data_IF_464747784559
#
_entry.id   IF_464747784559
#
_cell.length_a   1.000
_cell.length_b   1.000
_cell.length_c   1.000
_cell.angle_alpha   90.00
_cell.angle_beta   90.00
_cell.angle_gamma   90.00
#
_symmetry.space_group_name_H-M   'P 1'
#
loop_
_entity.id
_entity.type
_entity.pdbx_description
1 polymer ?
#
# COMPACT_ATOMS: atom_id res chain seq x y z
N UNK A 1 -2.59 -1.47 -6.31
CA UNK A 1 -2.27 -0.69 -5.50
C UNK A 1 -3.33 -0.42 -3.81
N UNK A 2 -4.11 0.46 -5.02
CA UNK A 2 -5.46 0.51 -3.80
C UNK A 2 -5.96 -0.19 -3.37
N UNK A 3 -5.84 -1.50 -3.63
CA UNK A 3 -7.21 -2.29 -2.61
C UNK A 3 -6.26 -3.47 -1.85
N UNK A 4 -4.73 -3.43 -2.13
CA UNK A 4 -4.16 -3.82 -1.83
C UNK A 4 -3.65 -3.39 0.08
N UNK A 5 -3.55 -2.07 0.28
CA UNK A 5 -3.62 -1.96 1.52
C UNK A 5 -4.87 -1.93 2.34
N UNK A 6 -5.90 -1.51 1.47
CA UNK A 6 -7.43 -1.66 2.41
C UNK A 6 -7.91 -2.73 2.36
N UNK A 7 -7.49 -3.96 1.76
CA UNK A 7 -8.01 -5.53 2.19
C UNK A 7 -6.91 -5.88 3.13
N UNK A 8 -5.52 -5.52 3.78
CA UNK A 8 -4.78 -5.85 4.83
C UNK A 8 -4.48 -4.73 5.76
N UNK A 9 -5.10 -3.87 5.82
CA UNK A 9 -4.95 -2.51 7.20
C UNK A 9 -6.19 -1.62 7.70
N UNK A 10 -7.24 -1.89 6.68
CA UNK A 10 -8.50 -0.71 6.87
C UNK A 10 -10.13 -1.96 7.26
N UNK A 11 -10.02 -2.91 6.93
CA UNK A 11 -11.19 -3.88 7.41
C UNK A 11 -11.00 -4.43 8.27
N UNK A 12 -11.13 -4.21 9.71
CA UNK A 12 -11.07 -5.17 10.95
C UNK A 12 -10.98 -6.39 10.80
N UNK A 13 -10.93 -7.44 10.25
CA UNK A 13 -10.55 -8.57 10.02
C UNK A 13 -9.28 -9.05 9.19
N UNK A 14 -8.41 -9.56 10.15
CA UNK A 14 -7.38 -10.34 9.16
C UNK A 14 -7.94 -11.30 8.52
N UNK A 15 -8.92 -11.58 8.33
CA UNK A 15 -9.10 -12.51 8.13
C UNK A 15 -9.05 -11.87 5.86
N UNK A 16 -9.19 -10.99 5.74
CA UNK A 16 -8.91 -10.38 4.47
C UNK A 16 -7.60 -9.87 3.80
N UNK A 17 -6.28 -10.26 4.08
CA UNK A 17 -5.35 -10.15 3.11
C UNK A 17 -5.30 -11.85 2.11
N UNK A 18 -6.27 -11.39 1.22
CA UNK A 18 -6.34 -11.93 -0.12
C UNK A 18 -4.89 -12.32 -1.07
N UNK A 19 -4.52 -10.84 -1.23
CA UNK A 19 -3.11 -10.91 -1.65
C UNK A 19 -1.91 -11.93 -0.91
N UNK A 20 -2.05 -11.92 0.44
CA UNK A 20 -1.12 -12.83 1.29
C UNK A 20 -0.90 -14.31 1.07
N UNK A 21 -2.68 -15.07 0.98
CA UNK A 21 -2.62 -15.52 0.80
C UNK A 21 -2.55 -16.09 -0.49
N UNK A 22 -2.75 -15.40 -1.69
CA UNK A 22 -2.63 -15.79 -3.07
C UNK A 22 -1.13 -15.70 -3.51
N UNK A 23 -0.62 -15.53 -2.82
CA UNK A 23 0.54 -15.23 -3.29
C UNK A 23 0.90 -13.62 -4.68
N UNK A 24 0.18 -12.83 -4.43
CA UNK A 24 0.04 -11.84 -5.64
C UNK A 24 1.51 -11.08 -5.76
N UNK A 25 1.84 -10.51 -6.36
CA UNK A 25 2.86 -9.64 -6.60
C UNK A 25 2.14 -8.16 -6.26
N UNK A 26 2.45 -8.04 -5.08
CA UNK A 26 1.76 -6.48 -4.74
C UNK A 26 3.07 -6.09 -4.49
N UNK A 27 2.41 -3.84 -3.76
CA UNK A 27 3.32 -3.52 -3.71
C UNK A 27 4.29 -3.94 -2.04
N UNK A 28 3.04 -4.19 -1.71
CA UNK A 28 3.79 -4.34 -0.03
C UNK A 28 4.77 -5.93 -0.12
N UNK A 29 4.20 -6.76 -0.98
CA UNK A 29 5.52 -8.06 -0.67
C UNK A 29 6.90 -7.44 -1.42
N UNK A 30 6.39 -6.90 -2.49
CA UNK A 30 8.11 -5.98 -3.01
C UNK A 30 8.85 -4.88 -2.36
N UNK A 31 8.38 -4.22 -1.27
CA UNK A 31 8.77 -3.62 -0.08
C UNK A 31 9.01 -4.14 1.08
N UNK A 32 8.18 -4.58 1.44
CA UNK A 32 8.47 -6.05 2.18
C UNK A 32 10.42 -6.50 2.44
N UNK A 33 9.85 -7.02 1.26
CA UNK A 33 11.81 -8.03 0.71
C UNK A 33 12.98 -7.16 0.57
N UNK A 34 12.49 -5.56 0.11
CA UNK A 34 13.24 -4.51 0.62
C UNK A 34 13.77 -4.36 1.18
N UNK A 35 13.06 -4.27 2.22
CA UNK A 35 13.77 -3.54 3.89
C UNK A 35 14.02 -4.61 4.36
N UNK A 36 13.28 -6.26 4.53
CA UNK A 36 13.51 -7.04 5.28
C UNK A 36 14.96 -7.16 5.60
N UNK A 37 15.34 -7.76 7.28
CA UNK A 37 16.62 -8.54 6.85
C UNK A 37 16.74 -10.20 6.79
N UNK A 38 17.87 -10.74 7.19
CA UNK A 38 17.44 -12.43 6.53
C UNK A 38 16.70 -12.87 7.08
N UNK A 39 16.21 -12.77 8.73
CA UNK A 39 15.32 -13.58 9.18
C UNK A 39 13.78 -13.23 8.77
N UNK A 40 13.84 -11.74 8.07
CA UNK A 40 12.72 -11.10 8.05
C UNK A 40 11.97 -11.65 6.45
N UNK A 41 12.89 -12.36 5.75
CA UNK A 41 13.27 -12.66 4.26
C UNK A 41 12.89 -13.78 4.49
N UNK A 42 13.38 -14.81 5.02
CA UNK A 42 12.64 -16.00 5.31
C UNK A 42 11.27 -16.36 5.52
N UNK A 43 11.11 -15.57 6.65
CA UNK A 43 9.55 -15.34 7.18
C UNK A 43 8.80 -15.14 6.01
N UNK A 44 9.17 -13.97 5.16
CA UNK A 44 8.51 -13.59 4.26
C UNK A 44 8.62 -14.91 3.12
N UNK A 45 9.69 -15.83 2.44
CA UNK A 45 9.46 -16.46 1.98
C UNK A 45 8.80 -18.14 2.09
N UNK A 46 8.83 -18.07 3.43
CA UNK A 46 8.09 -19.68 3.66
C UNK A 46 6.79 -19.47 4.18
N UNK A 47 6.11 -17.99 4.00
CA UNK A 47 4.92 -18.06 4.58
C UNK A 47 4.34 -17.12 3.52
N UNK A 48 4.63 -16.46 2.46
CA UNK A 48 3.64 -16.08 1.58
C UNK A 48 3.28 -16.45 0.42
N UNK A 49 1.92 -16.16 0.24
CA UNK A 49 0.72 -17.07 -1.21
C UNK A 49 0.75 -18.81 -0.45
N UNK A 50 0.45 -18.29 0.91
CA UNK A 50 -0.40 -19.64 1.61
C UNK A 50 -1.52 -19.94 1.76
N UNK A 51 -3.06 -20.35 1.52
CA UNK A 51 -3.73 -20.23 2.10
C UNK A 51 -3.78 -21.04 4.05
N UNK A 52 -3.24 -20.50 4.73
CA UNK A 52 -3.39 -20.65 5.82
C UNK A 52 -2.90 -19.34 6.44
N UNK A 53 -3.90 -19.18 8.15
CA UNK A 53 -4.26 -17.91 8.32
C UNK A 53 -2.83 -17.32 9.33
N UNK A 54 -1.90 -18.64 9.89
CA UNK A 54 -0.66 -18.84 10.97
C UNK A 54 0.29 -17.99 9.55
N UNK A 55 0.16 -18.45 8.62
CA UNK A 55 1.05 -17.87 7.13
C UNK A 55 1.24 -16.54 7.11
N UNK A 56 -0.27 -16.10 7.08
CA UNK A 56 -0.85 -14.68 6.50
C UNK A 56 -0.50 -13.89 7.91
N UNK A 57 -0.80 -14.05 9.47
CA UNK A 57 -0.44 -13.55 10.38
C UNK A 57 1.38 -13.35 10.75
N UNK A 58 1.91 -14.10 9.92
CA UNK A 58 3.73 -14.68 10.72
C UNK A 58 4.19 -12.60 8.91
N UNK A 59 3.53 -12.71 8.25
CA UNK A 59 3.68 -12.09 6.94
C UNK A 59 3.56 -10.43 7.26
N UNK A 60 2.19 -10.43 7.94
CA UNK A 60 1.67 -9.13 8.47
C UNK A 60 2.79 -9.15 9.86
N UNK A 61 2.94 -9.38 10.72
CA UNK A 61 3.96 -8.86 11.73
C UNK A 61 4.94 -8.72 11.08
N UNK A 62 5.76 -9.61 9.93
CA UNK A 62 6.90 -9.01 9.68
C UNK A 62 6.72 -7.24 9.18
N UNK A 63 5.65 -7.21 8.20
CA UNK A 63 4.79 -6.25 6.98
C UNK A 63 5.15 -4.76 8.59
N UNK A 64 4.36 -4.84 9.80
CA UNK A 64 4.25 -4.67 10.73
C UNK A 64 5.41 -3.69 11.80
N UNK A 65 6.55 -4.92 11.87
CA UNK A 65 8.09 -4.49 12.19
C UNK A 65 8.53 -3.61 11.24
N UNK A 66 8.16 -3.41 9.87
CA UNK A 66 8.84 -3.03 8.59
C UNK A 66 8.49 -1.49 8.81
N UNK A 67 6.79 -1.34 9.29
CA UNK A 67 6.65 -0.03 9.08
C UNK A 67 6.03 0.10 7.68
N UNK A 68 5.89 -0.90 7.11
CA UNK A 68 4.93 -0.81 5.86
C UNK A 68 3.46 -0.28 5.40
N UNK A 69 2.59 0.17 6.55
CA UNK A 69 1.63 0.66 6.59
C UNK A 69 2.52 2.25 6.33
N UNK A 70 3.05 3.08 7.17
CA UNK A 70 3.08 4.28 6.95
C UNK A 70 4.18 4.83 6.28
N UNK A 71 4.98 3.46 5.72
CA UNK A 71 5.80 3.31 4.44
C UNK A 71 4.16 3.86 2.95
N UNK A 72 3.86 3.29 3.18
CA UNK A 72 2.79 3.07 2.04
C UNK A 72 2.37 4.37 2.26
N UNK A 73 1.58 5.13 3.09
CA UNK A 73 1.22 6.69 2.98
C UNK A 73 2.13 7.61 2.35
N UNK A 74 3.13 7.32 2.83
CA UNK A 74 4.18 8.10 2.68
C UNK A 74 4.14 8.36 0.98
N UNK A 75 4.57 7.10 0.64
CA UNK A 75 4.82 6.93 -1.00
C UNK A 75 3.81 7.05 -1.74
N UNK A 76 2.01 7.48 -1.34
CA UNK A 76 1.02 7.79 -1.94
C UNK A 76 0.94 8.83 -1.64
N UNK A 77 1.08 9.78 -0.89
CA UNK A 77 1.33 11.21 -0.86
C UNK A 77 2.52 11.97 -1.58
N UNK A 78 3.68 10.98 -1.48
CA UNK A 78 4.55 11.40 -2.36
C UNK A 78 4.19 11.55 -4.32
N UNK A 79 3.68 10.37 -4.50
CA UNK A 79 2.88 9.91 -5.87
C UNK A 79 1.84 11.24 -5.87
N UNK A 80 1.24 11.50 -5.18
CA UNK A 80 -0.03 12.43 -5.29
C UNK A 80 0.38 14.17 -5.89
N UNK A 81 1.51 14.02 -4.87
CA UNK A 81 2.25 15.74 -4.87
C UNK A 81 3.35 15.45 -6.33
N UNK A 82 3.57 14.27 -6.30
CA UNK A 82 4.21 14.65 -7.68
C UNK A 82 3.47 14.74 -9.31
N UNK A 83 1.90 13.97 -8.96
CA UNK A 83 1.18 14.60 -10.07
C UNK A 83 0.66 15.62 -9.75
N UNK A 84 0.47 15.62 -8.91
CA UNK A 84 -0.47 17.61 -8.73
C UNK A 84 0.57 18.74 -9.61
N UNK A 85 2.21 18.22 -9.33
CA UNK A 85 3.44 18.99 -9.40
C UNK A 85 3.23 19.18 -11.35
N UNK A 86 3.09 17.79 -11.49
CA UNK A 86 2.60 17.51 -13.43
C UNK A 86 1.86 18.51 -14.21
N UNK A 87 0.34 18.22 -13.32
CA UNK A 87 -1.28 18.86 -13.02
C UNK A 87 -0.11 20.50 -13.95
N UNK A 88 -0.07 21.27 -12.81
CA UNK A 88 0.62 22.52 -12.87
C UNK A 88 1.65 22.84 -14.28
N UNK A 89 2.49 22.42 -14.34
CA UNK A 89 3.34 22.22 -14.66
C UNK A 89 2.88 22.51 -16.24
N UNK A 90 1.46 21.53 -16.71
CA UNK A 90 1.40 21.59 -18.22
C UNK A 90 -0.04 21.91 -18.18
N UNK A 91 -0.50 23.75 -17.17
CA UNK A 91 -1.73 24.05 -16.81
C UNK A 91 -1.96 24.97 -18.25
N UNK A 92 -1.29 24.99 -18.89
CA UNK A 92 -1.22 25.59 -20.62
C UNK A 92 -1.73 24.49 -21.47
N UNK A 93 -1.80 23.45 -21.64
CA UNK A 93 -2.13 22.41 -22.22
C UNK A 93 -3.27 21.45 -21.89
N UNK A 94 -3.63 21.76 -20.31
CA UNK A 94 -4.29 20.25 -20.03
C UNK A 94 -5.16 21.38 -19.35
N UNK A 95 -6.29 21.05 -18.69
CA UNK A 95 -7.52 21.54 -17.77
C UNK A 95 -7.18 21.35 -16.47
N UNK A 96 -6.37 21.70 -15.79
CA UNK A 96 -5.78 21.43 -14.22
C UNK A 96 -7.09 21.12 -13.88
N UNK A 97 -8.23 21.74 -13.91
CA UNK A 97 -9.57 21.30 -12.64
C UNK A 97 -10.04 19.63 -13.41
N UNK A 98 -9.90 19.55 -14.87
CA UNK A 98 -10.48 17.91 -14.75
C UNK A 98 -9.48 17.01 -14.05
N UNK A 99 -8.21 17.61 -13.83
CA UNK A 99 -7.13 16.39 -13.33
C UNK A 99 -7.00 16.35 -11.93
N UNK A 100 -7.43 17.70 -11.00
CA UNK A 100 -7.25 17.35 -9.91
C UNK A 100 -8.68 16.80 -9.39
N UNK A 101 -9.52 16.90 -9.92
CA UNK A 101 -11.18 16.44 -9.65
C UNK A 101 -10.96 15.03 -9.87
N UNK A 102 -10.28 14.29 -10.88
CA UNK A 102 -9.93 12.61 -11.11
C UNK A 102 -8.89 12.44 -10.01
N UNK A 103 -7.79 13.34 -9.82
CA UNK A 103 -6.99 13.30 -8.00
C UNK A 103 -7.77 13.13 -6.64
N UNK A 104 -8.55 13.70 -6.28
CA UNK A 104 -9.26 13.89 -5.87
C UNK A 104 -10.78 12.97 -5.79
N UNK A 105 -10.96 12.44 -6.11
CA UNK A 105 -11.86 11.16 -6.80
C UNK A 105 -11.56 10.00 -5.98
N UNK A 106 -9.97 9.88 -6.35
CA UNK A 106 -9.40 8.60 -6.07
C UNK A 106 -8.91 8.74 -4.83
N UNK A 107 -10.02 9.28 -3.82
CA UNK A 107 -9.97 9.16 -2.28
C UNK A 107 -8.03 8.46 -1.71
N UNK A 108 -7.05 9.22 -2.14
CA UNK A 108 -5.97 8.78 -2.07
C UNK A 108 -5.66 8.77 -0.43
N UNK A 109 -6.78 10.14 0.12
CA UNK A 109 -6.77 10.63 1.76
C UNK A 109 -7.80 10.77 1.74
N UNK A 110 -8.58 9.63 2.44
CA UNK A 110 -9.65 9.90 3.57
C UNK A 110 -9.13 10.57 4.85
N UNK A 111 -8.28 12.05 5.10
CA UNK A 111 -7.64 12.22 6.09
C UNK A 111 -8.46 12.72 6.97
N UNK A 112 -10.23 12.43 6.98
CA UNK A 112 -10.80 12.39 7.69
C UNK A 112 -11.45 11.81 8.97
N UNK A 113 -9.97 10.91 9.82
CA UNK A 113 -10.28 10.15 10.53
C UNK A 113 -8.99 9.95 11.55
N UNK A 114 -8.15 11.22 11.60
CA UNK A 114 -7.70 12.02 12.74
C UNK A 114 -6.82 13.20 12.60
N UNK A 115 -8.17 13.88 13.46
CA UNK A 115 -8.67 14.73 14.47
C UNK A 115 -9.86 14.31 15.46
#
# INVERSE_FOLDING_TARGET
MKNEFKDCYEVANTEQCSDIRNGRCTWLIVEGKRRANKKQMNILEENYGFNDQRKVDEVLNVYNELGLKEAFLESNQAAYGRVLAKIHQNAETISPSVFTYVLESLKLFDGREIL
#
